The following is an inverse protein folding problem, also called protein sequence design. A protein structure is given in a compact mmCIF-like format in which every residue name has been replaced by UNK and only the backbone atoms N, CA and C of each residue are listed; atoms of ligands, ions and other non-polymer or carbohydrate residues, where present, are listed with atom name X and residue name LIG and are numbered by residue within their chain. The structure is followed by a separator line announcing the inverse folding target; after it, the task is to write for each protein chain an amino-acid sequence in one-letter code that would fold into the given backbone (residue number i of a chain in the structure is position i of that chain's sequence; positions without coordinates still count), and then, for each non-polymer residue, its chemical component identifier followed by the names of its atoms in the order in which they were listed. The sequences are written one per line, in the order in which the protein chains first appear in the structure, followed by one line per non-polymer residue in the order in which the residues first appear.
data_IF_807739820967
#
_entry.id   IF_807739820967
#
_cell.length_a   1.000
_cell.length_b   1.000
_cell.length_c   1.000
_cell.angle_alpha   90.00
_cell.angle_beta   90.00
_cell.angle_gamma   90.00
#
_symmetry.space_group_name_H-M   'P 1'
#
loop_
_entity.id
_entity.type
_entity.pdbx_description
1 polymer ?
#
# COMPACT_ATOMS: atom_id res chain seq x y z
N UNK A 1 -37.71 8.83 9.13
CA UNK A 1 -38.45 9.98 8.60
C UNK A 1 -36.91 10.47 7.52
N UNK A 2 -37.12 10.48 6.83
CA UNK A 2 -35.97 10.75 5.35
C UNK A 2 -36.07 12.94 5.40
N UNK A 3 -34.85 13.25 5.55
CA UNK A 3 -35.30 14.71 5.48
C UNK A 3 -34.01 14.96 4.48
N UNK A 4 -34.15 14.83 3.12
CA UNK A 4 -33.63 15.15 2.26
C UNK A 4 -34.11 16.62 2.04
N UNK A 5 -32.85 17.93 2.20
CA UNK A 5 -33.20 18.96 1.23
C UNK A 5 -31.61 19.51 1.32
N UNK A 6 -30.78 19.11 0.07
CA UNK A 6 -30.88 20.23 -0.91
C UNK A 6 -30.04 21.34 -0.54
N UNK A 7 -28.69 21.29 -0.22
CA UNK A 7 -27.88 22.35 -1.03
C UNK A 7 -27.03 22.75 -2.20
N UNK A 8 -27.88 22.58 -3.22
CA UNK A 8 -27.28 22.81 -4.54
C UNK A 8 -25.83 22.95 -5.06
N UNK A 9 -25.05 23.62 -4.28
CA UNK A 9 -23.78 23.98 -4.57
C UNK A 9 -22.69 23.94 -3.93
N UNK A 10 -23.00 23.07 -2.35
CA UNK A 10 -22.06 23.21 -1.34
C UNK A 10 -20.77 21.62 -1.78
N UNK A 11 -21.61 20.47 -2.85
CA UNK A 11 -21.02 19.37 -2.65
C UNK A 11 -20.09 19.31 -3.85
N UNK A 12 -19.81 19.96 -4.52
CA UNK A 12 -18.80 19.58 -5.96
C UNK A 12 -17.30 20.01 -5.11
N UNK A 13 -17.09 21.68 -4.63
CA UNK A 13 -15.98 21.99 -4.49
C UNK A 13 -14.81 20.89 -2.94
N UNK A 14 -16.16 20.61 -2.14
CA UNK A 14 -15.94 19.50 -0.87
C UNK A 14 -15.19 18.69 -1.60
N UNK A 15 -16.10 18.15 -2.05
CA UNK A 15 -15.66 16.58 -3.19
C UNK A 15 -14.00 16.88 -3.66
N UNK A 16 -14.20 17.69 -4.37
CA UNK A 16 -12.86 17.93 -5.18
C UNK A 16 -11.66 18.31 -4.70
N UNK A 17 -12.00 19.11 -3.09
CA UNK A 17 -11.17 19.11 -2.05
C UNK A 17 -10.97 18.09 -1.26
N UNK A 18 -11.78 17.14 -1.63
CA UNK A 18 -11.62 15.56 -0.37
C UNK A 18 -10.57 14.84 -1.45
N UNK A 19 -11.12 15.08 -2.53
CA UNK A 19 -10.07 14.25 -4.02
C UNK A 19 -8.34 13.96 -3.63
N UNK A 20 -8.48 15.87 -3.36
CA UNK A 20 -7.36 16.52 -3.59
C UNK A 20 -6.06 16.22 -1.92
N UNK A 21 -7.22 16.37 -1.19
CA UNK A 21 -6.29 16.28 0.40
C UNK A 21 -6.25 14.67 0.76
N UNK A 22 -7.55 14.02 0.63
CA UNK A 22 -7.19 12.63 0.63
C UNK A 22 -6.52 12.12 -0.09
N UNK A 23 -5.71 12.51 -0.92
CA UNK A 23 -4.57 11.84 -2.23
C UNK A 23 -3.49 12.25 -1.04
N UNK A 24 -3.06 13.29 -0.64
CA UNK A 24 -1.97 13.90 0.22
C UNK A 24 -1.95 13.33 1.65
N UNK A 25 -2.81 13.01 1.84
CA UNK A 25 -3.16 11.97 3.29
C UNK A 25 -3.16 10.40 3.05
N UNK A 26 -3.42 10.20 1.92
CA UNK A 26 -2.80 8.44 1.45
C UNK A 26 -2.02 8.59 0.97
N UNK A 27 -0.90 9.20 0.19
CA UNK A 27 0.72 9.26 0.30
C UNK A 27 1.31 9.07 1.09
N UNK A 28 0.97 10.36 1.86
CA UNK A 28 1.52 10.65 3.28
C UNK A 28 1.36 9.52 4.54
N UNK A 29 0.59 8.58 4.58
CA UNK A 29 -0.02 7.34 5.16
C UNK A 29 1.30 5.96 4.53
N UNK A 30 1.60 6.20 3.29
CA UNK A 30 2.35 5.19 3.14
C UNK A 30 4.17 5.22 3.33
N UNK A 31 3.80 6.85 3.26
CA UNK A 31 5.69 7.27 3.57
C UNK A 31 5.50 6.90 5.40
N UNK A 32 4.95 7.32 5.94
CA UNK A 32 4.78 7.20 7.50
C UNK A 32 5.09 5.30 7.89
N UNK A 33 4.47 4.86 6.83
CA UNK A 33 4.14 3.05 6.90
C UNK A 33 5.75 2.56 6.35
N UNK A 34 6.23 3.34 5.52
CA UNK A 34 7.39 2.71 5.01
C UNK A 34 8.17 2.85 6.29
N UNK A 35 8.02 4.35 6.63
CA UNK A 35 9.46 4.56 7.45
C UNK A 35 9.27 3.34 9.07
N UNK A 36 8.63 3.46 9.33
CA UNK A 36 7.54 2.53 9.89
C UNK A 36 8.18 0.87 10.32
N UNK A 37 7.95 0.34 8.81
CA UNK A 37 8.71 -0.79 9.24
C UNK A 37 9.88 -1.11 8.38
N UNK A 38 10.28 -0.31 8.32
CA UNK A 38 11.95 -0.08 8.05
C UNK A 38 12.98 0.58 9.40
N UNK A 39 12.26 0.76 10.61
CA UNK A 39 12.40 0.82 11.91
C UNK A 39 12.18 -0.57 12.17
N UNK A 40 11.34 -0.96 11.95
CA UNK A 40 11.05 -2.15 12.87
C UNK A 40 11.96 -3.25 12.13
N UNK A 41 13.03 -3.42 10.85
CA UNK A 41 13.53 -4.03 10.36
C UNK A 41 14.77 -3.68 11.51
N UNK A 42 15.36 -2.80 11.10
CA UNK A 42 16.12 -2.43 11.74
C UNK A 42 16.54 -2.29 13.22
N UNK A 43 15.51 -2.29 13.82
CA UNK A 43 15.06 -2.76 15.50
C UNK A 43 15.39 -4.08 15.57
N UNK A 44 14.72 -4.93 14.68
CA UNK A 44 14.90 -6.87 14.79
C UNK A 44 16.28 -7.19 14.44
N UNK A 45 17.06 -6.42 13.54
CA UNK A 45 18.49 -6.80 12.95
C UNK A 45 19.46 -6.40 14.30
N UNK A 46 19.38 -5.05 14.65
CA UNK A 46 19.88 -5.14 16.32
C UNK A 46 19.66 -5.61 17.00
N UNK A 47 19.22 -6.52 17.28
CA UNK A 47 18.53 -7.65 18.15
C UNK A 47 18.98 -9.13 17.72
N UNK A 48 18.97 -9.06 16.93
CA UNK A 48 19.99 -10.41 16.35
C UNK A 48 18.54 -11.46 16.12
N UNK A 49 17.04 -10.73 16.04
CA UNK A 49 16.09 -11.66 16.04
C UNK A 49 16.02 -12.26 14.93
N UNK A 50 16.72 -12.13 13.68
CA UNK A 50 16.71 -12.85 12.47
C UNK A 50 17.22 -14.24 12.28
N UNK A 51 18.33 -14.61 13.23
CA UNK A 51 17.90 -16.22 14.22
C UNK A 51 17.28 -17.22 14.52
N UNK A 52 16.24 -16.64 15.00
CA UNK A 52 14.72 -17.16 15.28
C UNK A 52 13.96 -17.11 13.70
N UNK A 53 13.33 -18.27 13.71
CA UNK A 53 12.25 -18.66 12.68
C UNK A 53 11.24 -17.83 12.73
N UNK A 54 10.77 -17.45 13.67
CA UNK A 54 9.62 -16.73 13.75
C UNK A 54 9.48 -15.28 12.82
N UNK A 55 11.00 -14.26 13.68
CA UNK A 55 11.33 -12.92 12.83
C UNK A 55 11.63 -13.23 11.77
N UNK A 56 12.17 -14.37 11.47
CA UNK A 56 12.70 -14.21 9.99
C UNK A 56 11.62 -13.99 9.02
N UNK A 57 10.78 -14.98 9.12
CA UNK A 57 9.53 -14.33 8.51
C UNK A 57 8.83 -13.21 8.48
N UNK A 58 8.94 -12.42 9.48
CA UNK A 58 8.16 -11.33 10.18
C UNK A 58 9.58 -9.95 9.49
N UNK A 59 10.68 -9.93 9.37
CA UNK A 59 11.40 -9.31 8.54
C UNK A 59 11.42 -9.49 7.12
N UNK A 60 10.73 -10.46 6.83
CA UNK A 60 10.60 -10.55 5.18
C UNK A 60 9.35 -10.16 4.69
N UNK A 61 8.17 -9.86 5.88
CA UNK A 61 6.61 -9.22 5.30
C UNK A 61 6.82 -8.34 5.37
N UNK A 62 7.89 -7.61 6.51
CA UNK A 62 8.03 -6.21 6.51
C UNK A 62 8.64 -5.64 5.42
N UNK A 63 9.53 -6.05 5.13
CA UNK A 63 10.75 -5.74 3.48
C UNK A 63 9.32 -5.52 2.42
N UNK A 64 8.58 -7.21 2.52
CA UNK A 64 7.67 -6.82 1.01
C UNK A 64 6.78 -5.74 1.31
N UNK A 65 6.37 -5.63 2.46
CA UNK A 65 5.47 -4.38 3.06
C UNK A 65 6.25 -2.99 2.65
N UNK A 66 7.63 -2.76 3.41
CA UNK A 66 8.39 -1.61 2.37
C UNK A 66 8.11 -1.18 1.09
N UNK A 67 8.38 -2.42 0.37
CA UNK A 67 8.38 -2.34 -1.28
C UNK A 67 6.81 -1.96 -1.59
N UNK A 68 6.07 -2.46 -0.92
CA UNK A 68 4.87 -2.10 -1.64
C UNK A 68 4.30 -0.58 -1.04
N UNK A 69 4.63 0.06 -0.46
CA UNK A 69 4.95 1.51 -0.28
C UNK A 69 5.35 2.14 -0.90
N UNK A 70 6.78 1.97 -0.83
CA UNK A 70 7.37 2.04 -2.08
C UNK A 70 6.92 2.82 -3.11
N UNK A 71 6.40 1.53 -4.03
CA UNK A 71 5.96 1.48 -5.13
C UNK A 71 4.32 1.92 -5.14
N UNK A 72 4.09 1.86 -4.18
CA UNK A 72 2.71 3.09 -3.69
C UNK A 72 2.78 4.59 -4.03
N UNK A 73 3.95 4.79 -3.08
CA UNK A 73 4.48 6.51 -3.35
C UNK A 73 4.92 6.20 -5.47
N UNK A 74 5.45 5.92 -5.32
CA UNK A 74 6.01 6.29 -6.93
C UNK A 74 4.66 6.15 -7.63
N UNK A 75 3.99 5.45 -7.49
CA UNK A 75 2.73 5.19 -8.21
C UNK A 75 1.72 6.52 -8.27
N UNK A 76 1.46 6.93 -7.31
CA UNK A 76 0.95 8.21 -6.55
C UNK A 76 1.66 9.51 -7.55
N UNK A 77 2.83 9.71 -7.27
CA UNK A 77 3.62 11.05 -7.79
C UNK A 77 3.62 10.51 -9.31
N UNK A 78 3.77 9.38 -10.04
CA UNK A 78 3.49 9.23 -11.64
C UNK A 78 2.30 9.20 -11.97
N UNK A 79 0.99 9.24 -11.16
CA UNK A 79 -0.37 9.69 -11.60
C UNK A 79 -0.58 11.14 -11.36
N UNK A 80 -0.03 11.66 -10.30
CA UNK A 80 -0.33 13.01 -10.23
C UNK A 80 1.10 13.99 -11.25
N UNK A 81 1.76 13.48 -11.89
CA UNK A 81 2.67 13.76 -12.66
C UNK A 81 1.82 13.53 -14.39
N UNK A 82 1.49 12.59 -14.59
CA UNK A 82 0.49 12.30 -15.68
C UNK A 82 -0.85 12.38 -15.80
N UNK A 83 -0.90 13.88 -15.74
CA UNK A 83 -2.44 14.60 -15.93
C UNK A 83 -3.47 13.72 -16.47
N UNK A 84 -3.84 12.65 -15.94
CA UNK A 84 -5.09 12.02 -16.58
C UNK A 84 -4.51 11.15 -17.43
N UNK A 85 -4.25 10.00 -17.07
CA UNK A 85 -3.78 8.63 -18.49
C UNK A 85 -4.81 9.37 -19.26
N UNK A 86 -4.94 8.89 -20.71
CA UNK A 86 -5.77 9.26 -21.81
C UNK A 86 -6.89 8.49 -21.71
N UNK A 87 -7.66 8.19 -20.97
CA UNK A 87 -8.81 7.43 -20.88
C UNK A 87 -9.81 7.76 -21.99
N UNK A 88 -9.62 7.63 -23.72
CA UNK A 88 -10.31 7.98 -24.74
C UNK A 88 -11.73 7.31 -24.65
N UNK A 89 -12.82 8.21 -24.56
CA UNK A 89 -14.12 7.47 -24.58
C UNK A 89 -14.69 6.69 -22.75
N UNK A 90 -16.19 7.09 -23.29
CA UNK A 90 -16.97 7.08 -22.02
C UNK A 90 -18.06 5.87 -21.86
N UNK A 91 -18.16 5.12 -20.67
CA UNK A 91 -19.04 3.94 -20.81
C UNK A 91 -18.17 2.26 -21.20
N UNK A 92 -18.37 1.66 -21.65
CA UNK A 92 -18.31 0.32 -22.32
C UNK A 92 -16.62 0.47 -23.51
N UNK A 93 -17.02 1.94 -23.72
CA UNK A 93 -15.96 2.07 -25.03
C UNK A 93 -14.27 2.72 -24.27
N UNK A 94 -14.36 2.63 -23.24
CA UNK A 94 -13.13 3.24 -23.20
C UNK A 94 -12.06 1.98 -23.07
N UNK A 95 -11.21 2.94 -23.97
CA UNK A 95 -9.74 2.80 -24.68
C UNK A 95 -8.53 3.07 -23.94
N UNK A 96 -7.82 1.91 -23.46
CA UNK A 96 -5.95 2.19 -23.35
C UNK A 96 -5.58 2.52 -24.21
N UNK A 97 -4.91 4.01 -24.26
CA UNK A 97 -3.68 4.80 -24.65
C UNK A 97 -2.89 4.39 -24.26
N UNK A 98 -2.25 3.13 -24.64
CA UNK A 98 -0.25 2.89 -24.19
C UNK A 98 0.34 3.43 -24.96
N UNK A 99 0.72 4.91 -25.27
CA UNK A 99 1.69 5.76 -26.29
C UNK A 99 2.79 5.84 -25.61
N UNK A 100 3.12 5.44 -24.56
CA UNK A 100 4.71 6.08 -23.84
C UNK A 100 5.15 4.83 -23.08
N UNK A 101 6.37 4.93 -22.41
CA UNK A 101 7.10 4.14 -21.40
C UNK A 101 6.41 4.43 -20.13
N UNK A 102 5.64 5.79 -19.78
CA UNK A 102 5.32 6.30 -18.34
C UNK A 102 4.24 5.65 -18.42
N UNK A 103 3.00 5.23 -19.33
CA UNK A 103 1.82 5.23 -19.32
C UNK A 103 2.24 3.47 -19.00
N UNK A 104 3.19 2.83 -19.72
CA UNK A 104 3.36 1.36 -19.27
C UNK A 104 3.75 1.47 -18.08
N UNK A 105 4.71 1.79 -17.17
CA UNK A 105 5.26 2.14 -16.05
C UNK A 105 4.01 2.24 -15.10
N UNK A 106 3.12 3.29 -15.45
CA UNK A 106 1.79 3.25 -14.74
C UNK A 106 0.90 2.22 -14.95
N UNK A 107 0.61 1.66 -15.28
CA UNK A 107 -0.22 0.16 -15.71
C UNK A 107 0.52 -0.60 -14.73
N UNK A 108 2.11 -0.97 -15.50
CA UNK A 108 2.32 -2.41 -14.37
C UNK A 108 2.42 -1.77 -12.49
N UNK A 109 2.54 -0.53 -12.36
CA UNK A 109 2.75 -0.21 -10.91
C UNK A 109 1.05 -0.37 -10.51
N UNK A 110 0.12 -0.09 -11.60
CA UNK A 110 -1.03 -0.45 -10.63
C UNK A 110 -1.39 -1.86 -10.74
N UNK A 111 -0.98 -3.29 -11.56
CA UNK A 111 -0.96 -4.28 -11.46
C UNK A 111 -0.31 -4.78 -10.13
N UNK A 112 1.28 -4.47 -9.94
CA UNK A 112 2.48 -4.83 -9.21
C UNK A 112 1.92 -4.18 -7.94
N UNK A 113 0.79 -3.33 -7.78
CA UNK A 113 0.36 -2.49 -6.02
C UNK A 113 -0.29 -4.22 -5.87
N UNK A 114 -0.96 -4.91 -6.27
CA UNK A 114 -2.14 -5.95 -5.80
C UNK A 114 -0.81 -7.28 -5.54
N UNK A 115 0.63 -7.19 -5.86
CA UNK A 115 1.32 -8.33 -6.05
C UNK A 115 2.01 -8.80 -5.26
N UNK A 116 2.22 -7.33 -4.11
CA UNK A 116 3.74 -8.00 -2.79
C UNK A 116 2.89 -7.80 -1.66
N UNK A 117 1.03 -7.57 -1.92
CA UNK A 117 0.35 -7.46 -0.39
C UNK A 117 -0.01 -8.96 0.14
N UNK A 118 -0.89 -9.50 -0.64
CA UNK A 118 -0.64 -10.77 -0.55
C UNK A 118 0.35 -11.58 0.27
N UNK A 119 1.78 -12.19 -0.53
CA UNK A 119 2.89 -12.69 0.01
C UNK A 119 3.03 -11.96 1.73
N UNK A 120 3.40 -10.55 1.56
CA UNK A 120 3.43 -9.92 2.92
C UNK A 120 2.68 -10.40 4.26
N UNK A 121 1.59 -10.45 4.08
CA UNK A 121 0.37 -10.89 5.04
C UNK A 121 0.06 -12.18 5.41
N UNK A 122 0.46 -13.17 4.15
CA UNK A 122 1.10 -14.40 4.10
C UNK A 122 1.99 -15.31 5.55
N UNK A 123 3.30 -13.81 5.13
CA UNK A 123 4.59 -14.21 5.69
C UNK A 123 4.18 -14.14 7.21
N UNK A 124 3.61 -12.84 7.45
CA UNK A 124 3.23 -11.91 8.68
C UNK A 124 2.98 -12.91 9.51
N UNK A 125 1.72 -13.41 9.09
CA UNK A 125 0.48 -14.48 10.03
C UNK A 125 1.35 -15.78 9.84
N UNK A 126 2.34 -16.64 9.11
CA UNK A 126 3.06 -17.33 9.61
C UNK A 126 3.92 -17.19 10.07
N UNK A 127 4.97 -16.04 10.53
CA UNK A 127 6.01 -15.56 11.31
C UNK A 127 5.20 -15.82 12.89
N UNK A 128 4.00 -15.14 13.09
CA UNK A 128 2.89 -14.89 13.94
C UNK A 128 3.05 -16.28 14.71
N UNK A 129 2.49 -17.25 13.63
CA UNK A 129 1.77 -18.33 13.58
C UNK A 129 3.11 -19.04 14.66
N UNK A 130 4.62 -18.68 13.88
CA UNK A 130 5.58 -19.74 14.72
C UNK A 130 6.10 -19.29 16.01
N UNK A 131 6.09 -17.85 15.99
CA UNK A 131 6.23 -17.51 17.56
C UNK A 131 5.45 -17.94 18.37
N UNK A 132 4.16 -17.76 18.43
CA UNK A 132 3.46 -18.33 19.16
C UNK A 132 3.34 -19.86 19.33
N UNK A 133 4.17 -20.98 18.61
CA UNK A 133 4.38 -22.27 18.74
C UNK A 133 5.45 -22.38 19.51
N UNK A 134 6.65 -21.64 19.49
CA UNK A 134 8.19 -21.45 20.16
C UNK A 134 7.70 -20.96 21.64
N UNK A 135 6.53 -20.23 21.69
CA UNK A 135 6.56 -19.83 23.01
C UNK A 135 5.73 -20.45 23.73
N UNK A 136 4.81 -21.46 22.91
CA UNK A 136 4.34 -22.60 24.03
C UNK A 136 4.73 -23.60 24.03
N UNK A 137 6.18 -23.77 23.22
CA UNK A 137 6.87 -25.04 23.52
C UNK A 137 7.95 -24.98 25.18
N UNK A 138 8.39 -23.83 25.02
CA UNK A 138 9.62 -23.18 26.13
C UNK A 138 8.83 -23.18 27.23
N UNK A 139 7.35 -23.01 27.20
CA UNK A 139 6.41 -22.80 28.61
C UNK A 139 6.40 -24.18 29.15
N UNK A 140 6.17 -25.45 28.24
CA UNK A 140 6.72 -26.74 28.64
C UNK A 140 7.67 -27.83 29.01
N UNK A 141 8.74 -26.92 28.86
CA UNK A 141 10.24 -27.85 29.11
C UNK A 141 10.66 -26.66 30.39
#
# INVERSE_FOLDING_TARGET
MIVLLASSSANLATLFEWETQGSYVHQFAHLLLLGAVLFFIREMYQAGLQTTRGFRRLIWACWLLALWNLEAVIGHTIDWSLRNPLILGEGLSRRLVMENLSTWIFYIHRFSHFLLLPPAFYLLYRGLQIMAQEFKAGRRS
#
